data_IF_259464114587
#
_entry.id   IF_259464114587
#
_cell.length_a   1.000
_cell.length_b   1.000
_cell.length_c   1.000
_cell.angle_alpha   90.00
_cell.angle_beta   90.00
_cell.angle_gamma   90.00
#
_symmetry.space_group_name_H-M   'P 1'
#
loop_
_entity.id
_entity.type
_entity.pdbx_description
1 polymer ?
#
# COMPACT_ATOMS: atom_id res chain seq x y z
N UNK A 1 -10.56 -26.79 -8.69
CA UNK A 1 -11.41 -25.64 -8.73
C UNK A 1 -11.54 -25.40 -7.00
N UNK A 2 -11.75 -26.21 -5.76
CA UNK A 2 -11.82 -25.70 -4.55
C UNK A 2 -10.70 -24.92 -3.71
N UNK A 3 -9.14 -25.47 -4.54
CA UNK A 3 -7.91 -24.71 -3.97
C UNK A 3 -8.11 -23.32 -4.52
N UNK A 4 -8.11 -22.90 -5.78
CA UNK A 4 -8.28 -21.48 -6.45
C UNK A 4 -9.28 -21.05 -5.18
N UNK A 5 -10.47 -21.50 -5.21
CA UNK A 5 -11.15 -20.69 -4.45
C UNK A 5 -10.88 -20.18 -2.93
N UNK A 6 -9.84 -21.53 -2.05
CA UNK A 6 -9.60 -21.37 -0.64
C UNK A 6 -8.24 -20.22 -1.07
N UNK A 7 -7.67 -20.44 -1.68
CA UNK A 7 -6.21 -19.08 -2.18
C UNK A 7 -6.77 -17.98 -2.21
N UNK A 8 -7.93 -17.75 -3.14
CA UNK A 8 -8.36 -16.57 -3.62
C UNK A 8 -9.10 -15.64 -2.05
N UNK A 9 -9.90 -16.76 -1.12
CA UNK A 9 -10.36 -16.15 -0.11
C UNK A 9 -9.06 -15.81 1.22
N UNK A 10 -8.20 -16.23 0.87
CA UNK A 10 -7.08 -15.97 2.04
C UNK A 10 -6.14 -14.81 1.49
N UNK A 11 -6.05 -14.53 0.15
CA UNK A 11 -5.68 -13.12 -0.50
C UNK A 11 -6.49 -12.32 -0.49
N UNK A 12 -7.94 -12.58 0.03
CA UNK A 12 -9.05 -11.38 -0.07
C UNK A 12 -8.27 -10.89 1.52
N UNK A 13 -8.69 -12.11 2.22
CA UNK A 13 -8.06 -11.45 3.82
C UNK A 13 -7.09 -10.90 4.03
N UNK A 14 -5.72 -11.30 3.43
CA UNK A 14 -4.97 -10.12 2.98
C UNK A 14 -4.57 -9.25 2.85
N UNK A 15 -5.22 -9.11 1.60
CA UNK A 15 -5.68 -7.95 0.78
C UNK A 15 -6.13 -6.95 1.79
N UNK A 16 -7.22 -6.77 2.34
CA UNK A 16 -7.89 -6.56 3.69
C UNK A 16 -7.35 -6.16 4.74
N UNK A 17 -6.32 -6.99 4.94
CA UNK A 17 -5.75 -6.58 6.48
C UNK A 17 -4.19 -5.42 5.54
N UNK A 18 -4.37 -5.50 4.47
CA UNK A 18 -3.15 -4.29 3.58
C UNK A 18 -3.62 -3.37 3.71
N UNK A 19 -5.19 -3.02 3.33
CA UNK A 19 -5.94 -2.05 3.53
C UNK A 19 -5.91 -0.77 4.91
N UNK A 20 -6.48 -2.15 5.58
CA UNK A 20 -6.67 -1.35 7.06
C UNK A 20 -5.02 -1.07 7.39
N UNK A 21 -3.85 -1.25 7.30
CA UNK A 21 -2.29 -0.68 7.57
C UNK A 21 -1.90 0.17 6.86
N UNK A 22 -2.04 0.29 5.54
CA UNK A 22 -1.18 1.23 4.34
C UNK A 22 -3.17 1.99 3.82
N UNK A 23 -3.86 2.04 4.16
CA UNK A 23 -5.23 2.86 3.76
C UNK A 23 -5.39 2.03 1.62
N UNK A 24 -6.02 2.72 0.89
CA UNK A 24 -6.49 2.06 -0.13
C UNK A 24 -5.35 1.97 -1.23
N UNK A 25 -4.20 2.39 -0.83
CA UNK A 25 -2.45 2.13 -1.43
C UNK A 25 -2.46 0.88 -1.69
N UNK A 26 -2.82 0.07 -0.88
CA UNK A 26 -2.43 -1.02 -0.74
C UNK A 26 -3.51 -1.58 -1.92
N UNK A 27 -4.36 -1.40 -2.33
CA UNK A 27 -5.46 -1.63 -3.57
C UNK A 27 -4.65 -1.56 -4.67
N UNK A 28 -3.95 -0.54 -4.78
CA UNK A 28 -3.90 0.11 -6.04
C UNK A 28 -2.07 -0.60 -6.53
N UNK A 29 -1.16 -0.96 -5.29
CA UNK A 29 0.07 -1.53 -5.59
C UNK A 29 -0.47 -3.25 -5.90
N UNK A 30 -1.52 -3.18 -5.21
CA UNK A 30 -2.01 -5.43 -5.77
C UNK A 30 -2.81 -5.43 -7.18
N UNK A 31 -3.27 -4.23 -7.29
CA UNK A 31 -3.38 -4.32 -8.95
C UNK A 31 -2.33 -4.33 -10.10
N UNK A 32 -1.59 -3.15 -9.48
CA UNK A 32 -0.30 -3.18 -10.09
C UNK A 32 0.48 -4.45 -10.67
N UNK A 33 0.90 -4.96 -9.43
CA UNK A 33 1.43 -6.21 -9.41
C UNK A 33 0.79 -7.23 -10.14
N UNK A 34 -0.58 -7.12 -10.22
CA UNK A 34 -1.05 -8.30 -11.04
C UNK A 34 -1.11 -7.71 -12.62
N UNK A 35 -1.53 -6.29 -12.94
CA UNK A 35 -1.18 -5.93 -14.42
C UNK A 35 0.10 -6.37 -14.82
N UNK A 36 0.93 -5.88 -13.93
CA UNK A 36 2.56 -6.42 -14.60
C UNK A 36 2.37 -7.79 -14.87
N UNK A 37 1.87 -8.86 -13.96
CA UNK A 37 2.51 -10.40 -14.02
C UNK A 37 1.29 -10.42 -15.63
N UNK A 38 -0.03 -9.98 -15.51
CA UNK A 38 -0.62 -10.19 -16.54
C UNK A 38 0.04 -9.76 -18.26
N UNK A 39 0.70 -8.44 -18.47
CA UNK A 39 1.39 -8.00 -19.00
C UNK A 39 2.49 -9.47 -19.88
N UNK A 40 3.43 -9.36 -18.35
CA UNK A 40 4.61 -10.27 -18.82
C UNK A 40 4.32 -11.91 -18.73
N UNK A 41 3.19 -12.79 -18.28
CA UNK A 41 2.94 -13.56 -18.81
C UNK A 41 1.95 -13.59 -19.83
N UNK A 42 1.27 -12.99 -20.55
CA UNK A 42 0.46 -12.79 -21.57
C UNK A 42 -0.99 -12.90 -20.98
N UNK A 43 -1.44 -12.65 -20.14
CA UNK A 43 -2.88 -13.50 -19.68
C UNK A 43 -3.12 -13.73 -18.12
N UNK A 44 -4.31 -14.09 -17.76
CA UNK A 44 -4.56 -14.04 -16.23
C UNK A 44 -4.00 -16.00 -15.93
N UNK A 45 -3.66 -16.47 -16.30
CA UNK A 45 -3.44 -18.24 -15.97
C UNK A 45 -4.06 -18.96 -15.25
N UNK A 46 -5.33 -19.07 -15.45
CA UNK A 46 -6.75 -19.53 -14.69
C UNK A 46 -7.48 -18.71 -13.78
N UNK A 47 -6.73 -17.43 -13.56
CA UNK A 47 -7.66 -16.84 -12.66
C UNK A 47 -8.56 -16.02 -13.45
N UNK A 48 -9.97 -17.00 -12.96
CA UNK A 48 -11.07 -16.25 -13.20
C UNK A 48 -11.50 -15.24 -13.05
N UNK A 49 -12.25 -14.66 -13.53
CA UNK A 49 -13.41 -13.76 -12.55
C UNK A 49 -14.05 -14.09 -11.46
N UNK A 50 -14.53 -14.98 -10.81
CA UNK A 50 -15.15 -15.66 -10.25
C UNK A 50 -13.88 -15.76 -8.95
N UNK A 51 -12.52 -16.12 -9.00
CA UNK A 51 -11.94 -15.78 -8.02
C UNK A 51 -11.66 -14.33 -7.74
N UNK A 52 -11.07 -12.99 -9.00
CA UNK A 52 -11.09 -11.65 -8.66
C UNK A 52 -12.55 -11.58 -7.30
N UNK A 53 -13.75 -11.60 -7.93
CA UNK A 53 -14.50 -11.41 -7.23
C UNK A 53 -14.68 -11.50 -5.22
N UNK A 54 -14.36 -12.87 -5.03
CA UNK A 54 -13.86 -13.80 -4.05
C UNK A 54 -12.90 -13.07 -3.41
N UNK A 55 -11.81 -12.50 -4.10
CA UNK A 55 -10.65 -11.86 -3.29
C UNK A 55 -11.65 -10.31 -2.83
N UNK A 56 -11.84 -9.79 -3.60
CA UNK A 56 -12.63 -8.00 -3.46
C UNK A 56 -13.84 -8.76 -2.67
N UNK A 57 -14.65 -9.38 -3.02
CA UNK A 57 -15.52 -9.63 -1.44
C UNK A 57 -14.91 -10.03 -0.02
N UNK A 58 -14.01 -10.82 0.11
CA UNK A 58 -13.10 -11.14 1.38
C UNK A 58 -12.49 -9.61 1.70
N UNK A 59 -11.48 -8.77 0.73
CA UNK A 59 -11.07 -7.51 1.12
C UNK A 59 -12.01 -6.60 2.04
N UNK A 60 -13.69 -6.69 1.06
CA UNK A 60 -14.52 -5.52 1.36
C UNK A 60 -14.61 -5.61 3.06
N UNK A 61 -15.45 -7.58 3.11
CA UNK A 61 -15.43 -7.99 4.57
C UNK A 61 -14.28 -7.36 5.50
N UNK A 62 -13.16 -7.71 5.04
CA UNK A 62 -12.23 -7.38 6.27
C UNK A 62 -12.41 -5.68 6.57
N UNK A 63 -12.28 -5.19 5.50
CA UNK A 63 -12.18 -3.48 5.84
C UNK A 63 -13.42 -2.91 6.22
N UNK A 64 -14.62 -3.53 5.87
CA UNK A 64 -16.23 -3.12 6.28
C UNK A 64 -15.84 -3.67 7.55
N UNK A 65 -15.16 -4.70 8.28
CA UNK A 65 -15.82 -5.25 9.70
C UNK A 65 -14.95 -3.84 10.75
N UNK A 66 -14.21 -3.79 9.82
CA UNK A 66 -13.19 -2.52 11.31
C UNK A 66 -13.67 -0.99 11.15
N UNK A 67 -13.93 -0.90 9.73
CA UNK A 67 -14.64 0.41 9.31
C UNK A 67 -16.23 0.85 10.19
N UNK A 68 -16.88 -0.28 9.77
CA UNK A 68 -17.92 0.01 10.01
C UNK A 68 -18.61 -0.61 11.90
N UNK A 69 -17.58 -1.08 12.63
CA UNK A 69 -17.72 -1.58 13.88
C UNK A 69 -17.08 0.10 14.55
N UNK A 70 -15.99 0.78 14.03
CA UNK A 70 -15.34 2.01 14.34
C UNK A 70 -16.90 3.32 13.81
N UNK A 71 -17.48 3.14 13.42
CA UNK A 71 -18.63 4.20 13.14
C UNK A 71 -19.33 4.19 13.49
N UNK A 72 -20.17 2.70 13.93
CA UNK A 72 -21.04 2.11 15.06
C UNK A 72 -20.73 2.72 16.91
N UNK A 73 -19.64 2.60 16.87
CA UNK A 73 -19.09 2.88 18.11
C UNK A 73 -18.41 4.59 18.28
N UNK A 74 -17.92 5.00 17.48
CA UNK A 74 -17.49 6.44 17.50
C UNK A 74 -17.78 7.60 16.42
N UNK A 75 -18.96 7.00 15.81
CA UNK A 75 -19.24 7.96 14.73
C UNK A 75 -18.52 7.95 13.36
N UNK A 76 -18.64 9.15 12.43
CA UNK A 76 -18.14 9.23 11.03
C UNK A 76 -17.03 9.82 10.90
N UNK A 77 -16.28 10.55 11.94
CA UNK A 77 -15.65 11.62 12.56
C UNK A 77 -14.05 11.09 11.77
N UNK A 78 -13.94 9.61 12.01
CA UNK A 78 -12.74 8.96 11.94
C UNK A 78 -12.17 8.81 10.36
N UNK A 79 -13.65 8.11 9.64
CA UNK A 79 -13.81 7.64 8.61
C UNK A 79 -13.32 9.27 7.75
N UNK A 80 -14.22 10.22 7.83
CA UNK A 80 -14.12 11.83 7.18
C UNK A 80 -12.50 12.64 7.10
N UNK A 81 -12.24 12.14 8.14
CA UNK A 81 -10.80 12.42 8.48
C UNK A 81 -9.86 11.75 7.58
N UNK A 82 -9.88 10.52 7.81
CA UNK A 82 -9.42 9.52 6.95
C UNK A 82 -9.31 10.01 5.51
N UNK A 83 -10.44 9.75 4.50
CA UNK A 83 -10.86 10.01 3.35
C UNK A 83 -10.54 11.50 3.09
N UNK A 84 -10.41 12.14 3.59
CA UNK A 84 -9.91 13.46 3.68
C UNK A 84 -8.37 13.51 3.64
N UNK A 85 -7.96 12.86 3.98
CA UNK A 85 -6.46 12.93 4.59
C UNK A 85 -5.22 12.21 3.49
N UNK A 86 -6.45 10.91 2.40
CA UNK A 86 -5.98 10.50 1.28
C UNK A 86 -6.30 11.23 0.14
N UNK A 87 -7.51 12.40 -0.07
CA UNK A 87 -7.68 13.47 -1.28
C UNK A 87 -6.32 14.38 -1.05
N UNK A 88 -6.05 14.69 0.44
CA UNK A 88 -4.95 15.81 0.44
C UNK A 88 -3.67 14.79 0.33
N UNK A 89 -3.16 13.86 0.19
CA UNK A 89 -2.02 12.63 -0.42
C UNK A 89 -1.56 13.07 -1.15
N UNK A 90 -2.98 12.68 -2.19
CA UNK A 90 -2.90 12.71 -3.90
C UNK A 90 -2.91 14.35 -4.45
N UNK A 91 -3.20 15.20 -3.88
CA UNK A 91 -3.20 16.65 -3.87
C UNK A 91 -2.00 17.48 -4.03
N UNK A 92 -1.22 17.11 -2.27
CA UNK A 92 -0.43 17.87 -2.27
C UNK A 92 0.80 17.21 -1.38
N UNK A 93 1.83 17.47 -1.76
CA UNK A 93 3.15 16.52 -1.73
C UNK A 93 3.94 16.93 -0.42
N UNK A 94 2.33 16.67 0.61
CA UNK A 94 2.93 16.69 2.30
C UNK A 94 3.28 15.74 2.85
N UNK A 95 3.13 14.50 2.45
CA UNK A 95 4.18 13.49 2.71
C UNK A 95 5.91 14.11 2.65
N UNK A 96 6.41 14.03 3.65
CA UNK A 96 7.73 14.05 3.42
C UNK A 96 8.58 13.62 2.35
N UNK A 97 8.17 13.88 0.91
CA UNK A 97 8.93 13.14 0.22
C UNK A 97 9.33 13.78 -1.59
N UNK A 98 8.95 15.13 -0.63
CA UNK A 98 10.33 15.97 -1.27
C UNK A 98 11.45 15.67 -1.81
N UNK A 99 11.88 14.55 -1.28
CA UNK A 99 13.48 14.18 -2.03
C UNK A 99 13.63 14.08 -3.42
N UNK A 100 14.70 14.17 -4.05
CA UNK A 100 15.14 13.95 -5.51
C UNK A 100 14.49 12.09 -5.40
N UNK A 101 14.08 11.90 -6.21
CA UNK A 101 13.97 10.54 -6.70
C UNK A 101 15.03 9.40 -6.33
N UNK A 102 16.15 10.13 -6.11
CA UNK A 102 17.37 8.78 -5.62
C UNK A 102 17.32 8.65 -3.84
N UNK A 103 16.08 9.38 -2.99
CA UNK A 103 16.48 9.20 -1.87
C UNK A 103 15.57 8.07 -1.58
N UNK A 104 14.85 7.70 -2.52
CA UNK A 104 13.95 6.06 -2.46
C UNK A 104 15.03 5.19 -2.70
N UNK A 105 15.52 4.90 -3.71
CA UNK A 105 16.69 4.02 -3.54
C UNK A 105 17.81 3.88 -2.69
N UNK A 106 17.92 4.91 -2.10
CA UNK A 106 19.35 4.91 -1.20
C UNK A 106 18.64 4.39 0.16
N UNK A 107 17.60 4.62 0.06
CA UNK A 107 16.96 4.25 1.70
C UNK A 107 16.55 2.51 2.11
N UNK A 108 15.91 2.49 0.22
CA UNK A 108 15.66 0.95 0.45
C UNK A 108 17.03 -0.05 0.19
N UNK A 109 18.11 0.31 -0.39
CA UNK A 109 19.42 -0.43 0.13
C UNK A 109 20.12 -0.43 0.85
N UNK A 110 19.82 0.64 2.17
CA UNK A 110 20.77 0.98 3.64
C UNK A 110 19.34 -0.05 4.39
N UNK A 111 17.94 -0.06 4.01
CA UNK A 111 17.54 -0.91 4.35
C UNK A 111 17.39 -2.69 4.22
N UNK A 112 18.09 -2.56 3.04
CA UNK A 112 17.97 -4.53 2.83
C UNK A 112 19.36 -4.55 3.00
N UNK A 113 20.04 -3.52 3.42
CA UNK A 113 21.55 -4.33 3.46
C UNK A 113 22.63 -3.24 4.69
N UNK A 114 22.49 -3.28 5.77
CA UNK A 114 22.37 -2.67 6.85
C UNK A 114 24.08 -2.63 6.78
N UNK A 115 24.55 -1.70 6.75
CA UNK A 115 26.08 -1.72 7.03
C UNK A 115 26.89 -1.63 5.59
N UNK A 116 26.21 -1.34 4.39
CA UNK A 116 26.79 -0.78 3.46
C UNK A 116 27.23 0.94 3.57
N UNK A 117 28.56 1.12 4.02
CA UNK A 117 28.93 2.58 4.42
C UNK A 117 28.64 3.70 2.97
N UNK A 118 27.48 3.17 2.88
CA UNK A 118 27.31 4.70 1.72
C UNK A 118 26.62 5.57 2.10
N UNK A 119 26.21 5.16 3.33
CA UNK A 119 25.02 6.52 4.16
C UNK A 119 25.85 7.88 4.96
N UNK A 120 27.22 7.40 5.04
CA UNK A 120 27.45 8.81 5.97
C UNK A 120 28.08 10.27 5.33
N UNK A 121 27.55 10.56 3.97
CA UNK A 121 27.91 11.62 2.88
C UNK A 121 26.70 12.74 2.85
N UNK A 122 25.70 11.51 2.64
CA UNK A 122 24.34 12.22 2.61
C UNK A 122 23.85 12.97 3.02
N UNK A 123 23.62 12.65 4.49
CA UNK A 123 22.77 13.30 5.46
C UNK A 123 23.38 14.79 5.89
N UNK A 124 24.94 14.83 5.43
CA UNK A 124 25.65 15.96 5.66
C UNK A 124 25.23 16.86 4.32
N UNK A 125 24.93 16.22 2.90
CA UNK A 125 24.31 17.12 1.82
C UNK A 125 23.34 17.71 1.90
N UNK A 126 22.30 17.23 2.55
CA UNK A 126 20.81 17.69 2.50
C UNK A 126 20.70 18.62 3.70
N UNK A 127 21.31 18.72 4.27
CA UNK A 127 21.10 19.72 5.88
C UNK A 127 22.04 20.55 5.72
N UNK A 128 21.67 21.45 4.66
CA UNK A 128 22.20 22.81 4.74
C UNK A 128 23.16 23.65 5.93
N UNK A 129 24.37 23.75 5.45
CA UNK A 129 25.27 24.29 6.13
C UNK A 129 24.71 26.19 6.66
N UNK A 130 23.75 25.95 7.73
CA UNK A 130 22.68 27.50 7.76
C UNK A 130 22.76 27.75 9.39
N UNK A 131 23.57 27.38 10.49
CA UNK A 131 23.83 27.99 11.77
C UNK A 131 25.69 27.57 11.85
N UNK A 132 26.03 28.81 12.27
CA UNK A 132 27.56 28.58 12.65
C UNK A 132 27.55 30.50 12.16
#
# INVERSE_FOLDING_TARGET
MKDVCYIASLAGIFLGLAVLTKGPVAILIALLALLVFMIWNKGLWGLGVRALLVIAGFCFVVTALWFGLDIIRNGWWFTEAFIHYQIRLFRTQDAGHGGPFFYHFYRIVDGLFPGLGISVRIETFYRTPGMG
#
